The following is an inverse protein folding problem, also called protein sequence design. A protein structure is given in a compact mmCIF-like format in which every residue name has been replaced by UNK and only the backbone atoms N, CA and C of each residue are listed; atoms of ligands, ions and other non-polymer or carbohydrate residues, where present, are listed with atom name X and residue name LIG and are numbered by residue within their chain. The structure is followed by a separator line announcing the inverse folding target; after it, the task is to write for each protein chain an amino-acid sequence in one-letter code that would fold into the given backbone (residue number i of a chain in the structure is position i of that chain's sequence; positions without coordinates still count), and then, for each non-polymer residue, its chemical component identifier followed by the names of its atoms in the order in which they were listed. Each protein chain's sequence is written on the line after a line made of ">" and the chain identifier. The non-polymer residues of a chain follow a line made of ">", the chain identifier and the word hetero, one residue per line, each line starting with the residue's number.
data_IF_323328872738
#
_entry.id   IF_323328872738
#
_cell.length_a   1.000
_cell.length_b   1.000
_cell.length_c   1.000
_cell.angle_alpha   90.00
_cell.angle_beta   90.00
_cell.angle_gamma   90.00
#
_symmetry.space_group_name_H-M   'P 1'
#
loop_
_entity.id
_entity.type
_entity.pdbx_description
1 polymer ?
#
# COMPACT_ATOMS: atom_id res chain seq x y z
N UNK A 1 12.90 18.03 -7.84
CA UNK A 1 11.62 17.90 -7.85
C UNK A 1 10.89 16.89 -7.43
N UNK A 2 10.02 17.39 -6.91
CA UNK A 2 9.00 16.58 -5.52
C UNK A 2 8.50 15.35 -6.81
N UNK A 3 7.84 14.67 -6.35
CA UNK A 3 7.28 13.51 -7.15
C UNK A 3 5.68 13.99 -7.56
N UNK A 4 5.07 14.86 -6.87
CA UNK A 4 3.58 15.31 -6.84
C UNK A 4 3.65 16.76 -7.97
N UNK A 5 4.80 17.56 -8.12
CA UNK A 5 5.48 18.42 -9.43
C UNK A 5 5.82 17.36 -10.52
N UNK A 6 6.37 16.38 -10.45
CA UNK A 6 6.41 15.67 -11.38
C UNK A 6 4.98 15.18 -12.26
N UNK A 7 4.18 14.19 -11.32
CA UNK A 7 2.93 13.60 -11.31
C UNK A 7 2.43 15.35 -12.37
N UNK A 8 2.27 15.97 -11.55
CA UNK A 8 1.55 17.13 -12.39
C UNK A 8 1.78 17.67 -14.13
N UNK A 9 2.84 17.30 -14.26
CA UNK A 9 3.14 17.20 -15.71
C UNK A 9 2.78 16.32 -15.87
N UNK A 10 3.31 14.97 -15.44
CA UNK A 10 2.77 13.45 -16.37
C UNK A 10 1.41 13.60 -16.70
N UNK A 11 0.75 13.54 -15.91
CA UNK A 11 -1.04 13.26 -15.90
C UNK A 11 -1.44 14.60 -17.34
N UNK A 12 -0.26 15.56 -18.36
CA UNK A 12 -0.95 16.32 -19.21
C UNK A 12 0.04 15.78 -20.09
N UNK A 13 0.90 14.98 -20.09
CA UNK A 13 1.82 14.74 -21.27
C UNK A 13 1.01 13.40 -21.35
N UNK A 14 1.63 12.59 -20.49
CA UNK A 14 2.05 11.58 -20.94
C UNK A 14 1.05 9.95 -21.04
N UNK A 15 1.38 9.60 -21.91
CA UNK A 15 0.00 8.52 -22.58
C UNK A 15 -0.31 7.86 -21.19
N UNK A 16 -1.66 7.54 -21.22
CA UNK A 16 -2.68 6.90 -20.10
C UNK A 16 -3.64 6.05 -20.33
N UNK A 17 -4.37 5.23 -19.95
CA UNK A 17 -5.33 4.66 -20.37
C UNK A 17 -5.88 4.12 -18.56
N UNK A 18 -7.51 4.30 -18.60
CA UNK A 18 -8.04 4.23 -17.54
C UNK A 18 -9.05 3.01 -17.34
N UNK A 19 -9.22 2.34 -16.58
CA UNK A 19 -10.89 1.68 -16.46
C UNK A 19 -11.53 2.07 -14.87
N UNK A 20 -12.93 1.32 -14.98
CA UNK A 20 -14.09 2.05 -13.73
C UNK A 20 -14.18 0.38 -13.17
N UNK A 21 -14.15 0.30 -12.09
CA UNK A 21 -14.72 -1.13 -11.35
C UNK A 21 -15.54 -0.85 -10.54
N UNK A 22 -16.83 -1.44 -10.50
CA UNK A 22 -17.82 -0.58 -9.57
C UNK A 22 -18.08 -1.01 -8.28
N UNK A 23 -18.49 -0.38 -7.09
CA UNK A 23 -18.18 -0.84 -6.09
C UNK A 23 -18.57 -2.38 -5.66
N UNK A 24 -20.04 -3.03 -5.95
CA UNK A 24 -20.90 -3.38 -5.51
C UNK A 24 -20.50 -5.22 -5.75
N UNK A 25 -20.22 -5.91 -4.62
CA UNK A 25 -20.43 -5.67 -3.64
C UNK A 25 -19.34 -5.23 -2.49
N UNK A 26 -18.85 -4.87 -2.62
CA UNK A 26 -17.65 -3.99 -1.62
C UNK A 26 -17.72 -2.41 -1.16
N UNK A 27 -17.65 -1.98 -0.22
CA UNK A 27 -17.83 -0.52 0.09
C UNK A 27 -17.00 0.27 -0.37
N UNK A 28 -16.85 1.36 -0.90
CA UNK A 28 -16.20 2.20 -1.52
C UNK A 28 -14.36 2.22 -1.13
N UNK A 29 -14.51 1.69 0.90
CA UNK A 29 -13.15 1.95 1.19
C UNK A 29 -12.48 0.79 1.21
N UNK A 30 -13.14 -0.43 0.78
CA UNK A 30 -12.74 -1.90 0.75
C UNK A 30 -12.09 -1.89 -0.75
N UNK A 31 -13.51 -1.48 -1.40
CA UNK A 31 -12.57 -1.45 -3.37
C UNK A 31 -11.49 -0.73 -3.48
N UNK A 32 -11.44 0.92 -3.09
CA UNK A 32 -10.35 1.23 -2.53
C UNK A 32 -9.33 0.74 -2.02
N UNK A 33 -9.14 0.14 -0.92
CA UNK A 33 -7.75 -0.33 -0.34
C UNK A 33 -7.46 -1.73 -1.37
N UNK A 34 -8.47 -2.79 -1.87
CA UNK A 34 -8.19 -3.53 -2.52
C UNK A 34 -8.15 -2.89 -3.65
N UNK A 35 -8.16 -1.97 -4.70
CA UNK A 35 -7.38 -1.16 -6.08
C UNK A 35 -5.78 -0.93 -5.65
N UNK A 36 -5.45 -0.84 -4.69
CA UNK A 36 -4.64 -0.09 -3.87
C UNK A 36 -3.57 -1.18 -4.06
N UNK A 37 -4.42 -2.77 -3.10
CA UNK A 37 -3.45 -3.72 -3.33
C UNK A 37 -2.97 -4.17 -4.64
N UNK A 38 -3.46 -4.75 -5.32
CA UNK A 38 -3.74 -4.67 -6.88
C UNK A 38 -2.58 -3.90 -8.38
N UNK A 39 -2.59 -2.72 -7.08
CA UNK A 39 -1.87 -1.75 -8.23
C UNK A 39 -0.47 -1.44 -7.59
N UNK A 40 -0.16 -1.89 -6.64
CA UNK A 40 1.06 -1.99 -5.57
C UNK A 40 2.19 -2.60 -5.30
N UNK A 41 2.64 -3.12 -6.56
CA UNK A 41 3.55 -4.10 -6.32
C UNK A 41 4.71 -3.46 -5.67
N UNK A 42 5.63 -4.47 -5.40
CA UNK A 42 7.13 -4.51 -4.30
C UNK A 42 7.55 -2.73 -4.95
N UNK A 43 8.16 -2.71 -6.11
CA UNK A 43 9.08 -1.40 -6.35
C UNK A 43 8.01 -0.22 -6.46
N UNK A 44 6.76 -0.01 -6.42
CA UNK A 44 5.42 1.23 -6.21
C UNK A 44 5.72 1.68 -4.70
N UNK A 45 6.16 2.70 -4.87
CA UNK A 45 5.48 3.52 -3.34
C UNK A 45 4.31 4.72 -3.80
N UNK A 46 3.44 4.41 -2.49
CA UNK A 46 2.50 5.79 -2.44
C UNK A 46 3.29 6.91 -1.70
N UNK A 47 3.34 7.76 -2.99
CA UNK A 47 3.93 9.15 -2.66
C UNK A 47 2.73 10.69 -2.64
N UNK A 48 1.29 10.11 -2.57
CA UNK A 48 0.28 10.74 -1.92
C UNK A 48 -0.97 10.33 -1.93
N UNK A 49 -1.08 10.60 -0.75
CA UNK A 49 -2.82 10.23 -0.51
C UNK A 49 -3.80 11.31 0.15
N UNK A 50 -4.70 11.04 -0.11
CA UNK A 50 -5.70 12.41 0.49
C UNK A 50 -7.52 11.34 0.59
N UNK A 51 -7.54 10.98 1.94
CA UNK A 51 -8.68 10.39 1.99
C UNK A 51 -9.75 11.60 2.70
N UNK A 52 -10.73 11.58 2.08
CA UNK A 52 -11.78 12.06 2.47
C UNK A 52 -12.44 11.62 4.08
N UNK A 53 -12.74 12.53 5.21
CA UNK A 53 -13.26 11.56 6.32
C UNK A 53 -14.85 12.06 5.95
N UNK A 54 -14.89 10.67 6.59
CA UNK A 54 -16.38 10.37 6.43
C UNK A 54 -16.88 9.40 6.04
N UNK A 55 -17.85 8.24 6.27
CA UNK A 55 -18.37 7.36 5.48
C UNK A 55 -18.31 6.84 4.11
N UNK A 56 -18.77 8.33 3.14
CA UNK A 56 -18.69 8.22 1.80
C UNK A 56 -17.62 7.61 1.11
N UNK A 57 -16.14 8.08 1.67
CA UNK A 57 -15.52 8.01 0.39
C UNK A 57 -14.64 8.33 -0.69
N UNK A 58 -15.68 9.48 -0.68
CA UNK A 58 -15.88 10.13 -2.19
C UNK A 58 -14.64 10.91 -2.28
N UNK A 59 -14.18 10.97 -3.59
CA UNK A 59 -12.85 11.19 -4.13
C UNK A 59 -11.46 10.68 -3.27
N UNK A 60 -11.48 10.03 -2.50
CA UNK A 60 -10.21 9.29 -1.97
C UNK A 60 -9.37 9.01 -2.74
N UNK A 61 -7.86 9.27 -3.18
CA UNK A 61 -6.99 9.39 -3.89
C UNK A 61 -5.83 8.85 -3.60
N UNK A 62 -5.33 8.08 -4.35
CA UNK A 62 -4.04 7.72 -4.01
C UNK A 62 -2.82 7.78 -5.50
N UNK A 63 -1.76 7.92 -5.11
CA UNK A 63 -0.64 8.46 -6.17
C UNK A 63 0.42 7.20 -5.84
N UNK A 64 0.89 6.31 -6.90
CA UNK A 64 1.49 5.44 -7.00
C UNK A 64 2.89 5.68 -7.99
N UNK A 65 3.53 5.08 -7.38
CA UNK A 65 5.03 5.68 -8.59
C UNK A 65 5.65 4.56 -8.36
N UNK A 66 6.45 3.64 -9.39
CA UNK A 66 7.34 2.87 -9.44
C UNK A 66 8.70 3.38 -10.35
N UNK A 67 9.95 3.22 -9.16
CA UNK A 67 11.13 3.56 -9.92
C UNK A 67 11.48 2.50 -10.97
N UNK A 68 11.30 1.30 -10.73
CA UNK A 68 11.98 0.45 -11.75
C UNK A 68 11.30 0.65 -12.84
N UNK A 69 9.98 0.28 -13.13
CA UNK A 69 9.12 0.73 -14.70
C UNK A 69 8.84 2.01 -14.75
N UNK A 70 9.30 3.01 -13.80
CA UNK A 70 8.76 4.19 -14.19
C UNK A 70 7.49 4.56 -14.45
N UNK A 71 6.56 4.10 -14.21
CA UNK A 71 4.77 4.13 -14.33
C UNK A 71 4.49 4.83 -12.92
N UNK A 72 3.61 5.26 -13.15
CA UNK A 72 2.41 6.16 -12.38
C UNK A 72 1.26 5.65 -12.28
N UNK A 73 0.42 5.33 -10.77
CA UNK A 73 -1.12 4.87 -11.23
C UNK A 73 -1.59 6.22 -10.51
N UNK A 74 -3.04 6.29 -11.15
CA UNK A 74 -4.00 6.69 -9.99
C UNK A 74 -4.92 6.67 -9.60
N UNK A 75 -5.11 6.47 -8.22
CA UNK A 75 -6.70 5.72 -8.10
C UNK A 75 -8.02 6.71 -7.71
N UNK A 76 -8.53 6.76 -8.16
CA UNK A 76 -9.98 7.61 -7.77
C UNK A 76 -11.52 7.27 -7.40
N UNK A 77 -11.38 7.45 -6.38
CA UNK A 77 -13.33 7.04 -6.09
C UNK A 77 -13.66 7.86 -6.40
N UNK A 78 -14.92 7.93 -7.34
CA UNK A 78 -16.15 7.99 -7.57
C UNK A 78 -16.83 7.93 -7.05
N UNK A 79 -18.06 8.23 -7.18
CA UNK A 79 -19.17 8.01 -7.15
C UNK A 79 -19.94 6.79 -7.17
N UNK A 80 -19.92 6.46 -8.84
CA UNK A 80 -20.09 5.15 -8.92
C UNK A 80 -19.03 4.11 -9.51
N UNK A 81 -18.03 4.14 -9.42
CA UNK A 81 -17.20 3.00 -8.80
C UNK A 81 -15.50 3.46 -8.45
N UNK A 82 -14.64 2.65 -8.42
CA UNK A 82 -13.10 2.87 -8.26
C UNK A 82 -12.75 2.99 -9.84
N UNK A 83 -12.22 4.23 -9.60
CA UNK A 83 -11.49 4.48 -11.30
C UNK A 83 -9.35 4.58 -11.23
N UNK A 84 -9.14 3.52 -12.01
CA UNK A 84 -7.37 3.22 -11.94
C UNK A 84 -6.74 3.67 -13.15
N UNK A 85 -6.59 4.55 -13.29
CA UNK A 85 -5.35 5.26 -14.56
C UNK A 85 -4.03 4.99 -14.36
N UNK A 86 -3.66 4.39 -15.08
CA UNK A 86 -1.97 4.08 -15.38
C UNK A 86 -1.39 5.06 -16.23
N UNK A 87 -0.27 5.52 -16.25
CA UNK A 87 0.63 6.77 -17.09
C UNK A 87 1.87 5.85 -17.65
N UNK A 88 2.58 5.78 -18.30
CA UNK A 88 3.56 5.08 -19.38
C UNK A 88 4.31 6.30 -20.37
N UNK A 89 5.34 6.09 -20.16
CA UNK A 89 6.02 6.88 -21.69
C UNK A 89 6.20 5.84 -23.07
N UNK A 90 5.55 4.41 -22.43
CA UNK A 90 5.54 3.33 -23.78
C UNK A 90 4.13 3.15 -23.68
N UNK A 91 3.41 3.81 -24.78
CA UNK A 91 2.40 3.53 -25.43
C UNK A 91 1.56 2.17 -25.62
N UNK A 92 2.48 1.38 -26.02
CA UNK A 92 2.07 0.20 -27.03
C UNK A 92 2.18 -0.84 -25.40
N UNK A 93 2.80 -0.38 -24.27
CA UNK A 93 2.45 -1.42 -23.17
C UNK A 93 1.70 -1.19 -22.62
N UNK A 94 1.03 0.26 -21.98
CA UNK A 94 -0.18 0.44 -21.11
C UNK A 94 -1.13 -0.34 -21.22
N UNK A 95 -1.55 -0.56 -22.34
CA UNK A 95 -2.59 -1.81 -22.54
C UNK A 95 -2.51 -2.89 -21.85
N UNK A 96 -1.11 -3.80 -21.84
CA UNK A 96 -1.17 -4.85 -21.45
C UNK A 96 -1.10 -4.73 -19.84
N UNK A 97 -0.15 -4.07 -19.36
CA UNK A 97 0.43 -3.72 -17.79
C UNK A 97 -1.43 -3.10 -17.17
N UNK A 98 -2.20 -2.84 -18.19
CA UNK A 98 -3.74 -2.33 -17.35
C UNK A 98 -4.49 -3.10 -17.04
N UNK A 99 -4.18 -4.65 -18.54
CA UNK A 99 -5.15 -5.25 -18.00
C UNK A 99 -4.67 -6.33 -17.49
N UNK A 100 -2.98 -6.46 -16.97
CA UNK A 100 -2.91 -7.52 -15.97
C UNK A 100 -2.91 -6.51 -14.31
N UNK A 101 -3.47 -5.35 -13.65
CA UNK A 101 -3.85 -5.31 -13.00
C UNK A 101 -5.75 -5.54 -13.02
N UNK A 102 -6.14 -5.03 -13.86
CA UNK A 102 -7.90 -5.12 -13.86
C UNK A 102 -7.72 -6.47 -13.82
N UNK A 103 -7.10 -7.46 -14.39
CA UNK A 103 -7.12 -8.63 -14.24
C UNK A 103 -7.04 -9.08 -12.19
N UNK A 104 -6.29 -9.27 -11.93
CA UNK A 104 -5.72 -9.15 -10.50
C UNK A 104 -6.57 -8.43 -10.16
N UNK A 105 -6.98 -7.37 -10.27
CA UNK A 105 -8.42 -6.70 -9.38
C UNK A 105 -9.31 -7.07 -9.63
N UNK A 106 -9.50 -7.73 -10.35
CA UNK A 106 -11.29 -8.47 -10.53
C UNK A 106 -10.98 -9.92 -10.09
N UNK A 107 -10.29 -10.52 -9.66
CA UNK A 107 -9.56 -11.57 -9.49
C UNK A 107 -9.47 -11.30 -7.72
N UNK A 108 -9.28 -10.73 -7.33
CA UNK A 108 -9.09 -10.25 -5.84
C UNK A 108 -10.60 -9.66 -5.21
N UNK A 109 -11.30 -9.05 -6.07
CA UNK A 109 -12.47 -8.46 -5.51
C UNK A 109 -13.64 -9.65 -5.31
N UNK A 110 -13.59 -11.29 -6.59
CA UNK A 110 -14.39 -11.79 -6.12
C UNK A 110 -13.73 -12.83 -4.99
N UNK A 111 -12.42 -12.68 -4.98
CA UNK A 111 -12.16 -13.51 -3.73
C UNK A 111 -12.18 -12.78 -2.24
N UNK A 112 -12.31 -11.61 -2.21
CA UNK A 112 -12.32 -11.16 -0.93
C UNK A 112 -13.73 -11.02 -0.69
N UNK A 113 -14.77 -11.08 -1.54
CA UNK A 113 -16.25 -10.75 -1.68
C UNK A 113 -16.79 -12.26 -1.08
N UNK A 114 -16.39 -13.72 -1.33
CA UNK A 114 -16.79 -14.70 -1.04
C UNK A 114 -16.26 -14.64 -0.04
N UNK A 115 -15.55 -14.26 1.10
CA UNK A 115 -14.77 -14.42 2.07
C UNK A 115 -15.93 -14.12 3.27
N UNK A 116 -15.85 -14.56 4.28
CA UNK A 116 -16.55 -14.13 5.81
C UNK A 116 -16.05 -12.48 5.88
N UNK A 117 -17.11 -12.34 6.18
CA UNK A 117 -17.15 -10.48 6.86
C UNK A 117 -15.52 -10.32 7.95
N UNK A 118 -15.51 -11.20 9.09
CA UNK A 118 -14.52 -11.15 9.73
C UNK A 118 -12.96 -11.29 9.25
N UNK A 119 -13.30 -12.49 8.06
CA UNK A 119 -11.57 -12.17 7.69
C UNK A 119 -11.52 -11.00 6.54
N UNK A 120 -12.86 -10.79 6.02
CA UNK A 120 -12.61 -9.90 4.50
C UNK A 120 -11.78 -8.24 5.73
N UNK A 121 -12.94 -8.15 6.51
CA UNK A 121 -12.16 -6.81 7.55
C UNK A 121 -10.66 -7.13 8.13
N UNK A 122 -10.24 -8.07 8.18
CA UNK A 122 -8.75 -8.02 8.55
C UNK A 122 -7.92 -8.25 7.33
N UNK A 123 -8.14 -8.81 6.46
CA UNK A 123 -7.49 -8.39 4.97
C UNK A 123 -7.57 -7.15 4.61
N UNK A 124 -8.69 -6.19 4.86
CA UNK A 124 -8.63 -4.56 4.47
C UNK A 124 -7.53 -4.33 5.28
N UNK A 125 -7.82 -4.34 6.38
CA UNK A 125 -7.03 -3.67 7.65
C UNK A 125 -5.29 -3.98 7.16
N UNK A 126 -5.12 -5.62 6.64
CA UNK A 126 -3.98 -5.46 6.12
C UNK A 126 -2.95 -4.90 4.95
N UNK A 127 -3.93 -4.21 3.79
CA UNK A 127 -3.88 -3.92 3.18
C UNK A 127 -3.46 -2.32 3.42
N UNK A 128 -4.10 -1.57 4.27
CA UNK A 128 -4.01 -0.59 5.00
C UNK A 128 -2.47 -0.53 5.70
N UNK A 129 -2.25 -1.56 6.58
CA UNK A 129 -0.74 -1.54 6.80
C UNK A 129 0.44 -1.16 5.85
N UNK A 130 -0.12 -2.08 4.72
CA UNK A 130 1.43 -1.98 3.16
C UNK A 130 1.00 -0.81 3.20
N UNK A 131 -0.14 0.24 2.84
CA UNK A 131 -0.52 1.10 2.22
C UNK A 131 0.88 2.39 3.76
N UNK A 132 0.72 1.84 4.78
CA UNK A 132 1.17 2.97 5.56
C UNK A 132 2.76 2.53 5.61
N UNK A 133 3.00 1.22 5.18
CA UNK A 133 4.54 1.10 4.77
C UNK A 133 4.68 2.20 3.71
N UNK A 134 4.09 2.00 2.96
CA UNK A 134 4.37 3.02 1.84
C UNK A 134 4.62 4.25 2.12
N UNK A 135 3.83 4.85 2.88
CA UNK A 135 3.93 6.07 3.43
C UNK A 135 5.42 6.69 4.31
N UNK A 136 5.64 6.09 5.02
CA UNK A 136 6.67 5.84 5.60
C UNK A 136 7.95 5.67 4.98
N UNK A 137 8.14 4.92 4.17
CA UNK A 137 9.24 4.98 2.81
C UNK A 137 9.29 5.87 2.24
N UNK A 138 8.12 7.25 1.81
CA UNK A 138 7.92 7.91 1.20
C UNK A 138 8.53 9.40 1.97
N UNK A 139 8.19 9.26 3.27
CA UNK A 139 8.28 10.21 4.22
C UNK A 139 9.92 10.36 4.37
N UNK A 140 10.70 9.13 4.11
CA UNK A 140 12.18 9.05 4.29
C UNK A 140 13.30 9.45 3.41
N UNK A 141 12.11 9.42 1.73
CA UNK A 141 12.78 9.02 0.64
C UNK A 141 12.38 10.73 0.55
N UNK A 142 11.63 11.71 0.83
CA UNK A 142 11.05 13.30 0.95
C UNK A 142 12.06 13.99 1.50
N UNK A 143 12.80 13.36 2.33
CA UNK A 143 13.70 13.96 3.60
C UNK A 143 12.52 14.84 4.42
N UNK A 144 11.42 13.94 4.84
CA UNK A 144 10.15 14.88 6.16
C UNK A 144 11.23 15.06 7.11
N UNK A 145 10.52 15.78 8.27
CA UNK A 145 11.09 15.59 9.50
C UNK A 145 10.70 14.31 10.16
N UNK A 146 11.66 13.78 11.11
CA UNK A 146 11.60 12.57 12.06
C UNK A 146 10.98 12.29 12.43
N UNK A 147 9.63 13.64 12.90
CA UNK A 147 8.49 13.38 13.63
C UNK A 147 7.92 12.42 13.15
N UNK A 148 7.94 12.88 11.56
CA UNK A 148 6.96 12.34 10.40
C UNK A 148 6.54 10.70 10.38
N UNK A 149 7.99 10.57 10.41
CA UNK A 149 8.61 9.35 10.18
C UNK A 149 8.18 8.43 11.35
N UNK A 150 8.76 8.80 12.40
CA UNK A 150 8.42 8.15 13.84
C UNK A 150 6.59 7.96 13.67
N UNK A 151 5.77 8.74 13.56
CA UNK A 151 4.61 8.57 13.91
C UNK A 151 3.99 7.74 12.87
N UNK A 152 4.83 7.76 11.22
CA UNK A 152 4.37 6.73 10.29
C UNK A 152 4.18 5.24 10.24
N UNK A 153 5.60 5.32 11.18
CA UNK A 153 6.01 4.02 11.55
C UNK A 153 5.33 3.43 12.69
N UNK A 154 5.06 3.96 13.78
CA UNK A 154 4.15 4.06 14.89
C UNK A 154 2.87 3.51 14.29
N UNK A 155 2.03 3.97 13.55
CA UNK A 155 0.64 3.81 12.90
C UNK A 155 0.99 2.36 12.27
N UNK A 156 1.78 2.05 11.21
CA UNK A 156 2.32 1.00 10.80
C UNK A 156 2.09 -0.43 12.10
N UNK A 157 3.09 0.08 12.94
CA UNK A 157 3.50 -0.98 14.05
C UNK A 157 1.69 -1.29 15.19
N UNK A 158 1.21 -0.44 15.35
CA UNK A 158 -0.09 -0.39 16.09
C UNK A 158 -0.97 -1.24 15.29
N UNK A 159 -1.56 -0.69 14.15
CA UNK A 159 -2.48 -1.25 13.18
C UNK A 159 -1.93 -3.16 12.97
N UNK A 160 -1.06 -3.29 12.57
CA UNK A 160 -0.38 -4.50 12.52
C UNK A 160 -0.68 -5.66 13.89
N UNK A 161 -0.35 -4.42 15.34
CA UNK A 161 -0.69 -5.18 16.61
C UNK A 161 -2.16 -5.94 16.49
N UNK A 162 -2.90 -5.38 16.32
CA UNK A 162 -4.25 -5.33 16.25
C UNK A 162 -5.03 -6.45 14.83
N UNK A 163 -4.60 -6.98 14.08
CA UNK A 163 -4.97 -7.73 13.00
C UNK A 163 -4.65 -9.25 13.45
N UNK A 164 -5.87 -10.28 13.97
CA UNK A 164 -5.39 -11.65 14.41
C UNK A 164 -4.78 -12.43 12.80
N UNK A 165 -5.18 -12.15 11.80
CA UNK A 165 -4.37 -12.73 10.74
C UNK A 165 -2.95 -12.52 10.65
N UNK A 166 -2.66 -11.19 10.76
CA UNK A 166 -1.16 -10.88 10.65
C UNK A 166 -0.27 -11.37 12.18
N UNK A 167 -1.39 -11.35 13.16
CA UNK A 167 -0.29 -11.95 14.11
C UNK A 167 0.35 -13.51 14.53
N UNK A 168 -0.91 -14.00 14.15
CA UNK A 168 -1.00 -15.47 13.78
C UNK A 168 0.09 -16.00 12.55
N UNK A 169 0.29 -15.29 11.78
CA UNK A 169 1.36 -15.59 10.55
C UNK A 169 2.57 -15.59 10.60
N UNK A 170 3.28 -16.53 10.38
CA UNK A 170 4.42 -17.28 10.10
C UNK A 170 5.22 -15.97 9.71
N UNK A 171 6.13 -15.03 10.63
CA UNK A 171 7.09 -13.76 10.53
C UNK A 171 6.75 -12.87 11.01
N UNK A 172 5.60 -12.52 11.35
CA UNK A 172 4.82 -11.78 11.99
C UNK A 172 5.52 -11.24 13.25
N UNK A 173 6.25 -11.86 14.02
CA UNK A 173 7.42 -11.21 14.89
C UNK A 173 8.77 -10.21 14.57
N UNK A 174 9.00 -10.86 13.15
CA UNK A 174 9.92 -10.20 13.08
C UNK A 174 9.63 -9.27 12.19
N UNK A 175 8.26 -9.07 12.19
CA UNK A 175 8.10 -7.50 11.16
C UNK A 175 7.67 -6.64 12.14
N UNK A 176 7.09 -7.02 13.51
CA UNK A 176 7.17 -6.45 14.18
C UNK A 176 7.96 -5.89 15.45
N UNK A 177 9.19 -6.61 15.52
CA UNK A 177 10.17 -6.42 15.71
C UNK A 177 11.08 -5.08 14.94
N UNK A 178 10.97 -5.26 13.32
CA UNK A 178 11.45 -4.71 12.23
C UNK A 178 10.97 -3.06 12.63
N UNK A 179 10.14 -3.43 12.42
CA UNK A 179 9.04 -1.70 12.85
C UNK A 179 9.19 -0.93 14.20
N UNK A 180 9.51 -1.95 15.17
CA UNK A 180 9.75 -1.39 16.69
C UNK A 180 10.97 -0.81 16.22
N UNK A 181 12.15 -1.76 16.00
CA UNK A 181 13.50 -0.82 15.82
C UNK A 181 13.59 -0.05 15.36
N UNK A 182 12.90 0.44 14.25
CA UNK A 182 12.81 1.59 13.48
C UNK A 182 12.43 2.55 13.99
N UNK A 183 11.15 2.96 14.67
CA UNK A 183 10.47 3.15 15.47
C UNK A 183 11.02 4.15 16.89
N UNK A 184 12.18 3.05 17.34
CA UNK A 184 12.73 3.36 18.69
C UNK A 184 13.90 4.35 17.88
N UNK A 185 14.39 3.87 16.87
CA UNK A 185 15.61 4.53 16.27
C UNK A 185 15.45 5.85 16.02
N UNK A 186 14.12 6.18 15.24
CA UNK A 186 13.40 7.58 14.78
C UNK A 186 13.47 8.33 16.26
N UNK A 187 12.79 7.69 17.26
CA UNK A 187 12.53 8.38 18.56
C UNK A 187 13.63 9.23 19.17
N UNK A 188 14.58 8.44 18.74
CA UNK A 188 15.98 8.63 19.61
C UNK A 188 16.49 10.33 18.28
N UNK A 189 15.91 10.38 17.69
CA UNK A 189 16.21 11.62 16.50
C UNK A 189 16.16 12.72 17.13
N UNK A 190 16.09 13.92 16.83
CA UNK A 190 15.91 15.14 16.69
C UNK A 190 14.79 15.59 15.87
N UNK A 191 13.91 15.38 16.84
CA UNK A 191 11.74 15.57 15.70
C UNK A 191 12.12 16.42 14.61
N UNK A 192 12.69 17.66 14.71
CA UNK A 192 11.92 18.87 14.12
C UNK A 192 13.53 19.09 13.01
N UNK A 193 14.43 17.87 12.93
CA UNK A 193 15.36 17.39 11.98
C UNK A 193 14.86 16.76 11.14
N UNK A 194 15.22 16.80 9.50
CA UNK A 194 15.06 16.06 8.41
C UNK A 194 15.59 14.34 8.83
N UNK A 195 15.08 13.34 8.18
CA UNK A 195 15.45 12.18 8.06
C UNK A 195 16.89 11.79 7.73
N UNK A 196 17.72 11.21 8.54
CA UNK A 196 19.31 11.13 8.24
C UNK A 196 19.28 10.30 6.48
N UNK A 197 19.76 10.86 5.69
CA UNK A 197 19.88 10.11 4.06
C UNK A 197 20.33 8.93 4.18
N UNK A 198 21.88 8.89 5.37
CA UNK A 198 22.68 7.74 5.54
C UNK A 198 21.83 6.57 5.94
N UNK A 199 20.74 6.73 6.36
CA UNK A 199 19.59 5.84 6.99
C UNK A 199 18.85 5.43 6.19
N UNK A 200 18.23 6.14 5.31
CA UNK A 200 17.12 6.17 4.68
C UNK A 200 17.17 4.79 3.86
N UNK A 201 18.37 4.23 2.91
CA UNK A 201 18.59 3.05 1.86
C UNK A 201 18.21 1.69 3.08
N UNK A 202 19.01 1.72 3.84
CA UNK A 202 18.97 0.86 5.65
C UNK A 202 17.27 0.54 5.68
N UNK A 203 16.19 1.84 6.30
CA UNK A 203 14.69 1.78 6.44
C UNK A 203 14.37 1.15 4.96
N UNK A 204 14.69 1.85 3.65
CA UNK A 204 13.66 1.64 2.51
C UNK A 204 14.31 -0.04 2.29
N UNK A 205 14.86 -0.61 2.28
CA UNK A 205 15.55 -2.20 2.13
C UNK A 205 14.54 -3.17 3.23
N UNK A 206 14.17 -2.63 4.44
CA UNK A 206 13.95 -3.40 5.66
C UNK A 206 12.21 -3.21 5.20
N UNK A 207 11.61 -1.91 4.40
CA UNK A 207 9.99 -2.01 4.48
C UNK A 207 9.86 -2.41 3.11
N UNK A 208 10.82 -3.09 2.44
CA UNK A 208 10.20 -3.58 1.01
C UNK A 208 10.12 -5.22 1.40
N UNK A 209 11.09 -5.39 2.13
CA UNK A 209 10.81 -6.54 2.70
C UNK A 209 9.59 -6.78 3.54
N UNK A 210 9.16 -5.92 4.17
CA UNK A 210 7.80 -6.05 5.61
C UNK A 210 6.71 -5.93 4.22
N UNK A 211 6.53 -4.80 3.01
CA UNK A 211 5.60 -5.17 1.95
C UNK A 211 6.01 -6.25 1.38
N UNK A 212 7.15 -6.90 0.98
CA UNK A 212 7.18 -8.56 0.09
C UNK A 212 6.07 -8.90 0.89
N UNK A 213 6.22 -9.28 2.38
CA UNK A 213 5.76 -10.21 2.83
C UNK A 213 4.43 -10.12 3.42
N UNK A 214 4.02 -8.61 3.69
CA UNK A 214 2.50 -8.28 3.73
C UNK A 214 1.65 -8.50 2.22
N UNK A 215 2.47 -8.54 1.13
CA UNK A 215 1.92 -9.02 -0.38
C UNK A 215 1.29 -10.47 -0.40
N UNK A 216 2.62 -11.34 0.29
CA UNK A 216 2.45 -12.63 0.52
C UNK A 216 1.45 -13.26 0.78
N UNK A 217 1.50 -12.59 2.43
CA UNK A 217 0.02 -13.08 3.54
C UNK A 217 -1.04 -12.33 2.71
N UNK A 218 -1.19 -11.41 2.37
CA UNK A 218 -2.32 -10.96 1.89
C UNK A 218 -2.90 -11.88 0.63
N UNK A 219 -2.12 -12.15 -0.41
CA UNK A 219 -2.31 -12.90 -1.45
C UNK A 219 -2.87 -14.34 -1.36
N UNK A 220 -1.91 -14.90 -0.20
CA UNK A 220 -2.64 -16.18 -0.11
C UNK A 220 -3.70 -15.73 1.30
N UNK A 221 -3.87 -15.53 1.71
CA UNK A 221 -5.31 -15.01 2.63
C UNK A 221 -6.58 -15.54 1.50
N UNK A 222 -6.16 -14.64 0.53
CA UNK A 222 -7.45 -14.03 -0.26
C UNK A 222 -7.68 -15.61 -1.27
N UNK A 223 -6.11 -16.23 -1.43
CA UNK A 223 -6.53 -17.85 -1.90
C UNK A 223 -6.91 -18.54 -0.97
N UNK A 224 -7.12 -18.15 -0.02
CA UNK A 224 -7.41 -19.45 1.09
C UNK A 224 -6.57 -19.88 1.80
N UNK A 225 -5.70 -19.96 1.34
CA UNK A 225 -4.08 -20.82 1.72
C UNK A 225 -3.87 -20.21 3.07
N UNK A 226 -3.40 -21.15 4.19
CA UNK A 226 -2.79 -20.89 5.46
C UNK A 226 -1.57 -20.42 5.32
N UNK A 227 -1.60 -19.23 6.15
CA UNK A 227 -0.41 -18.75 6.79
C UNK A 227 -0.40 -18.59 8.17
N UNK A 228 -0.42 -19.71 8.89
CA UNK A 228 -0.58 -20.09 10.68
C UNK A 228 1.18 -20.46 10.84
N UNK A 229 1.07 -19.97 12.17
CA UNK A 229 2.57 -20.14 12.69
C UNK A 229 2.56 -21.92 12.60
N UNK A 230 3.57 -22.70 12.98
CA UNK A 230 3.04 -24.01 13.22
C UNK A 230 3.04 -24.05 14.81
N UNK A 231 2.15 -24.67 15.56
CA UNK A 231 2.15 -25.02 16.61
C UNK A 231 3.26 -25.91 16.59
N UNK A 232 4.30 -25.21 17.48
CA UNK A 232 5.40 -25.70 18.12
C UNK A 232 5.03 -26.89 19.64
N UNK A 233 4.22 -27.71 19.45
CA UNK A 233 4.23 -28.57 20.70
C UNK A 233 5.52 -28.87 21.17
N UNK A 234 5.59 -28.28 22.08
CA UNK A 234 6.74 -28.30 23.53
C UNK A 234 6.07 -29.31 24.39
#
# INVERSE_FOLDING_TARGET
>A
MGLLTTFSEINKKWPNQSFKILFDPLTKLELFELGYFASSDIPFRCFSIKLNPGDNHDKDVALLYSAASKQFISLLNKDDGLVLTLYENNKDEISQHLELIKTDLAKFKDQLTSMREDLRDQIVKCILVERKVDEAMHFTLSNEVNRRVYFAIGECRERAALIPIFQNSKGADLVQLALHKWMDYVLRLNQDEKFPEEKTTGLIKNFLQIKKWLKDLITKQLAGISTAKEEINV
#
